data_IF_871966395405
#
_entry.id   IF_871966395405
#
_cell.length_a   1.000
_cell.length_b   1.000
_cell.length_c   1.000
_cell.angle_alpha   90.00
_cell.angle_beta   90.00
_cell.angle_gamma   90.00
#
_symmetry.space_group_name_H-M   'P 1'
#
loop_
_entity.id
_entity.type
_entity.pdbx_description
1 polymer ?
#
# COMPACT_ATOMS: atom_id res chain seq x y z
N UNK A 1 42.03 -21.93 27.60
CA UNK A 1 40.54 -22.76 28.33
C UNK A 1 39.71 -21.66 28.70
N UNK A 2 39.06 -21.33 27.29
CA UNK A 2 37.70 -21.65 27.20
C UNK A 2 36.53 -21.24 28.66
N UNK A 3 35.92 -20.49 28.33
CA UNK A 3 34.90 -20.36 28.44
C UNK A 3 33.38 -18.78 28.04
N UNK A 4 33.01 -19.57 27.14
CA UNK A 4 32.09 -19.04 26.43
C UNK A 4 31.00 -18.29 27.46
N UNK A 5 30.30 -17.10 27.17
CA UNK A 5 29.01 -16.55 27.62
C UNK A 5 28.48 -15.70 26.65
N UNK A 6 27.64 -16.49 25.83
CA UNK A 6 27.06 -15.57 24.50
C UNK A 6 25.73 -14.83 24.83
N UNK A 7 25.30 -13.72 24.64
CA UNK A 7 24.15 -13.22 25.05
C UNK A 7 23.57 -13.17 23.74
N UNK A 8 22.66 -13.65 23.42
CA UNK A 8 21.86 -14.08 22.57
C UNK A 8 20.85 -13.19 22.36
N UNK A 9 20.86 -11.71 22.02
CA UNK A 9 19.21 -11.07 21.78
C UNK A 9 18.84 -11.51 20.92
N UNK A 10 17.40 -12.58 21.20
CA UNK A 10 16.34 -12.35 20.49
C UNK A 10 15.65 -10.85 19.62
N UNK A 11 16.12 -10.36 18.61
CA UNK A 11 15.51 -9.08 18.14
C UNK A 11 13.87 -9.75 17.84
N UNK A 12 13.03 -9.21 18.63
CA UNK A 12 11.75 -9.73 18.22
C UNK A 12 11.24 -8.81 17.11
N UNK A 13 11.34 -9.33 15.75
CA UNK A 13 10.52 -8.73 14.63
C UNK A 13 9.93 -8.97 14.87
N UNK A 14 9.19 -7.39 15.05
CA UNK A 14 7.33 -6.87 14.77
C UNK A 14 7.13 -7.26 13.05
N UNK A 15 6.52 -7.90 12.68
CA UNK A 15 6.22 -7.74 11.25
C UNK A 15 5.19 -6.99 11.47
N UNK A 16 5.59 -5.27 11.02
CA UNK A 16 4.13 -4.80 10.77
C UNK A 16 3.48 -5.28 9.55
N UNK A 17 1.88 -4.76 9.29
CA UNK A 17 1.26 -5.22 7.93
C UNK A 17 1.98 -3.76 7.40
N UNK A 18 2.54 -5.02 6.65
CA UNK A 18 2.86 -4.38 4.96
C UNK A 18 1.56 -3.77 4.03
N UNK A 19 1.21 -2.64 4.65
CA UNK A 19 -0.02 -1.44 4.02
C UNK A 19 1.10 -1.21 2.52
N UNK A 20 1.03 -1.43 1.70
CA UNK A 20 1.44 -1.21 0.35
C UNK A 20 1.29 0.49 -0.31
N UNK A 21 2.65 0.97 1.03
CA UNK A 21 2.61 2.35 0.77
C UNK A 21 3.35 2.71 -0.52
N UNK A 22 2.07 3.23 -1.13
CA UNK A 22 2.01 3.87 -2.62
C UNK A 22 3.06 5.52 -2.61
N UNK A 23 3.41 6.00 -3.95
CA UNK A 23 4.03 6.77 -3.75
C UNK A 23 4.43 7.63 -5.17
N UNK A 24 3.70 8.78 -5.16
CA UNK A 24 3.62 9.88 -6.37
C UNK A 24 4.40 11.02 -6.19
N UNK A 25 5.19 10.92 -7.36
CA UNK A 25 6.48 12.00 -7.23
C UNK A 25 6.09 13.32 -8.25
N UNK A 26 6.07 14.76 -8.20
CA UNK A 26 5.86 15.31 -9.18
C UNK A 26 5.57 16.92 -8.66
N UNK A 27 5.29 17.67 -9.54
CA UNK A 27 4.87 19.38 -8.74
C UNK A 27 3.75 19.63 -8.42
N UNK A 28 3.46 20.17 -7.93
CA UNK A 28 1.66 20.26 -7.57
C UNK A 28 1.30 21.68 -8.08
N UNK A 29 0.04 20.54 -8.04
CA UNK A 29 -0.98 21.40 -9.32
C UNK A 29 -1.92 22.22 -8.35
N UNK A 30 -2.56 21.72 -7.32
CA UNK A 30 -3.34 22.58 -6.34
C UNK A 30 -2.97 21.38 -5.08
N UNK A 31 -3.48 22.56 -4.06
CA UNK A 31 -3.28 22.10 -2.41
C UNK A 31 -4.34 22.36 -1.64
N UNK A 32 -5.23 21.87 -1.00
CA UNK A 32 -6.10 22.51 -0.38
C UNK A 32 -6.10 21.40 1.21
N UNK A 33 -7.37 21.68 2.17
CA UNK A 33 -6.98 21.59 3.62
C UNK A 33 -7.45 19.41 3.17
N UNK A 34 -8.13 19.02 2.13
CA UNK A 34 -8.55 18.16 2.06
C UNK A 34 -7.55 17.18 0.40
N UNK A 35 -7.45 17.88 0.09
CA UNK A 35 -6.36 17.12 -1.07
C UNK A 35 -5.10 17.92 -1.62
N UNK A 36 -4.48 16.56 -2.30
CA UNK A 36 -3.39 17.58 -2.62
C UNK A 36 -3.08 16.66 -4.05
N UNK A 37 -2.81 17.77 -5.35
CA UNK A 37 -2.53 17.38 -6.66
C UNK A 37 -1.13 17.53 -7.02
N UNK A 38 -1.07 16.01 -7.72
CA UNK A 38 0.79 16.08 -8.34
C UNK A 38 0.50 15.57 -9.32
N UNK A 39 1.22 16.03 -10.42
CA UNK A 39 1.53 16.26 -11.65
C UNK A 39 2.83 14.66 -12.23
N UNK A 40 2.23 13.67 -12.68
CA UNK A 40 2.85 12.54 -13.05
C UNK A 40 2.75 12.24 -14.22
N UNK A 41 3.96 12.46 -15.50
CA UNK A 41 3.77 12.33 -16.47
C UNK A 41 2.79 13.37 -17.82
N UNK A 42 1.68 12.85 -17.47
CA UNK A 42 0.82 13.20 -18.11
C UNK A 42 -0.86 13.69 -17.38
N UNK A 43 -0.42 12.70 -16.40
CA UNK A 43 -1.58 12.49 -15.57
C UNK A 43 -1.42 13.90 -13.99
N UNK A 44 -2.92 13.46 -13.68
CA UNK A 44 -2.96 14.61 -12.56
C UNK A 44 -3.41 13.73 -11.26
N UNK A 45 -2.54 13.21 -10.48
CA UNK A 45 -2.82 12.22 -9.13
C UNK A 45 -3.47 13.12 -7.92
N UNK A 46 -4.91 13.07 -7.87
CA UNK A 46 -5.56 13.61 -6.93
C UNK A 46 -5.32 12.34 -5.54
N UNK A 47 -4.35 13.22 -4.33
CA UNK A 47 -4.86 12.26 -3.20
C UNK A 47 -4.78 12.89 -2.23
N UNK A 48 -6.00 12.02 -0.97
CA UNK A 48 -6.63 13.01 -0.05
C UNK A 48 -5.70 13.03 1.12
N UNK A 49 -5.87 14.00 1.76
CA UNK A 49 -5.20 14.60 3.33
C UNK A 49 -6.34 14.79 4.14
N UNK A 50 -5.82 14.92 5.21
CA UNK A 50 -6.72 15.03 6.28
C UNK A 50 -5.15 16.08 7.70
N UNK A 51 -5.97 16.51 8.80
CA UNK A 51 -5.06 16.79 9.63
C UNK A 51 -4.18 15.76 10.54
N UNK A 52 -4.36 14.10 10.09
CA UNK A 52 -3.26 13.62 10.50
C UNK A 52 -2.35 13.54 9.50
N UNK A 53 -2.25 14.37 8.18
CA UNK A 53 -1.29 13.78 7.14
C UNK A 53 -0.24 14.67 7.47
N UNK A 54 1.66 13.89 7.54
CA UNK A 54 2.12 14.74 8.49
C UNK A 54 2.99 15.49 6.46
N UNK A 55 3.24 16.18 7.09
CA UNK A 55 3.52 17.59 6.22
C UNK A 55 5.14 17.73 6.57
N UNK A 56 6.39 17.64 5.81
CA UNK A 56 7.65 18.13 5.96
C UNK A 56 8.21 19.57 4.89
N UNK A 57 8.47 20.24 5.63
CA UNK A 57 8.31 21.88 4.27
C UNK A 57 7.12 22.39 4.17
N UNK A 58 7.63 23.16 3.61
CA UNK A 58 6.34 24.15 2.48
C UNK A 58 6.02 23.09 1.41
N UNK A 59 4.68 22.97 1.24
CA UNK A 59 3.81 22.23 0.47
C UNK A 59 3.04 23.67 -0.41
N UNK A 60 3.40 24.06 -1.60
CA UNK A 60 3.05 24.94 -2.25
C UNK A 60 2.29 24.84 -3.89
N UNK A 61 1.71 25.35 -4.94
CA UNK A 61 1.50 24.59 -6.39
C UNK A 61 2.94 25.24 -6.71
N UNK A 62 3.38 24.22 -7.92
CA UNK A 62 4.50 24.56 -8.11
C UNK A 62 5.52 23.74 -7.71
N UNK A 63 5.50 22.78 -6.16
CA UNK A 63 6.41 22.64 -5.81
C UNK A 63 6.57 21.13 -6.07
N UNK A 64 8.05 20.61 -6.15
CA UNK A 64 7.91 19.11 -6.26
C UNK A 64 7.98 18.43 -5.02
N UNK A 65 7.26 17.48 -5.45
CA UNK A 65 6.56 16.89 -3.71
C UNK A 65 7.08 14.86 -4.15
N UNK A 66 7.30 14.48 -2.69
CA UNK A 66 6.94 12.77 -3.15
C UNK A 66 5.99 12.89 -1.76
N UNK A 67 4.99 12.14 -2.24
CA UNK A 67 3.37 12.09 -1.50
C UNK A 67 3.11 10.28 -1.39
N UNK A 68 3.37 10.03 -0.74
CA UNK A 68 2.97 8.30 0.66
C UNK A 68 1.80 8.49 0.59
N UNK A 69 1.12 7.35 0.34
CA UNK A 69 -0.35 7.21 0.20
C UNK A 69 -0.50 5.44 0.50
N UNK A 70 -1.56 5.43 1.01
CA UNK A 70 -2.54 4.31 1.13
C UNK A 70 -3.40 4.21 -0.15
N UNK A 71 -3.58 3.38 -0.92
CA UNK A 71 -4.96 2.50 -1.77
C UNK A 71 -5.69 1.63 -0.96
N UNK A 72 -6.65 1.84 -0.47
CA UNK A 72 -6.95 1.00 0.41
C UNK A 72 -9.01 1.02 -0.43
N UNK A 73 -9.30 -0.20 -0.68
CA UNK A 73 -11.03 -0.70 -1.17
C UNK A 73 -12.17 -0.26 0.10
N UNK A 74 -12.74 0.35 -0.53
CA UNK A 74 -13.67 1.16 0.25
C UNK A 74 -15.38 -0.15 0.61
N UNK A 75 -15.16 -0.80 -0.90
CA UNK A 75 -16.07 -1.44 -0.71
C UNK A 75 -15.73 -2.64 -2.09
N UNK A 76 -16.51 -4.12 -1.71
CA UNK A 76 -15.89 -5.37 -2.70
C UNK A 76 -17.47 -6.03 -2.85
N UNK A 77 -17.92 -5.54 -4.13
CA UNK A 77 -19.19 -5.90 -4.77
C UNK A 77 -18.58 -7.47 -6.00
N UNK A 78 -18.75 -8.97 -5.21
CA UNK A 78 -18.88 -9.95 -5.96
C UNK A 78 -20.09 -9.61 -6.71
N UNK A 79 -19.99 -9.19 -8.31
CA UNK A 79 -21.21 -9.46 -9.30
C UNK A 79 -21.03 -10.81 -9.96
N UNK A 80 -21.44 -12.07 -9.28
CA UNK A 80 -21.36 -13.54 -9.56
C UNK A 80 -20.60 -14.18 -10.81
N UNK A 81 -19.51 -14.94 -10.13
CA UNK A 81 -18.94 -15.77 -10.97
C UNK A 81 -19.65 -17.18 -11.44
N UNK A 82 -19.97 -16.57 -12.82
CA UNK A 82 -20.71 -17.84 -13.55
C UNK A 82 -19.36 -18.71 -13.87
N UNK A 83 -18.80 -19.61 -13.51
CA UNK A 83 -17.76 -20.17 -14.03
C UNK A 83 -16.71 -21.10 -13.04
N UNK A 84 -17.24 -21.91 -12.32
CA UNK A 84 -16.03 -23.11 -11.85
C UNK A 84 -16.90 -24.61 -11.82
N UNK A 85 -17.36 -24.87 -12.84
CA UNK A 85 -17.94 -26.21 -13.14
C UNK A 85 -16.74 -26.91 -14.37
N UNK A 86 -15.88 -27.31 -13.63
CA UNK A 86 -15.11 -28.43 -14.46
C UNK A 86 -14.28 -29.14 -13.25
N UNK A 87 -14.36 -30.11 -13.24
CA UNK A 87 -13.66 -31.15 -12.07
C UNK A 87 -13.96 -32.18 -12.41
N UNK A 88 -14.32 -33.06 -13.02
CA UNK A 88 -14.80 -34.78 -13.01
C UNK A 88 -13.70 -35.34 -12.71
N UNK A 89 -13.02 -35.94 -11.47
CA UNK A 89 -12.51 -37.34 -11.60
C UNK A 89 -13.29 -38.46 -11.51
N UNK A 90 -13.46 -39.37 -12.80
CA UNK A 90 -14.41 -40.49 -12.52
C UNK A 90 -13.19 -41.63 -11.93
N UNK A 91 -12.96 -42.27 -11.28
CA UNK A 91 -13.06 -43.80 -11.10
C UNK A 91 -11.96 -44.46 -9.98
N UNK A 92 -12.39 -45.03 -8.97
CA UNK A 92 -11.61 -45.82 -8.88
C UNK A 92 -12.02 -47.20 -8.54
N UNK A 93 -11.86 -47.85 -9.54
CA UNK A 93 -12.51 -49.63 -9.40
C UNK A 93 -12.04 -50.10 -8.43
N UNK A 94 -12.98 -51.36 -7.86
CA UNK A 94 -12.78 -52.48 -6.94
C UNK A 94 -11.38 -52.75 -5.80
N UNK A 95 -11.91 -52.94 -4.51
CA UNK A 95 -11.80 -54.61 -4.19
C UNK A 95 -12.52 -54.49 -3.19
#
# INVERSE_FOLDING_TARGET
MKRSLGLLAAGLLLAAPMAMAYQVTGPVVDVTDTKIVVEKGKEKWEIARDAGTKVQGEVKKGAKVTVEYKMTATSIEVKGDKGAEKGKAKGKDKK
#
